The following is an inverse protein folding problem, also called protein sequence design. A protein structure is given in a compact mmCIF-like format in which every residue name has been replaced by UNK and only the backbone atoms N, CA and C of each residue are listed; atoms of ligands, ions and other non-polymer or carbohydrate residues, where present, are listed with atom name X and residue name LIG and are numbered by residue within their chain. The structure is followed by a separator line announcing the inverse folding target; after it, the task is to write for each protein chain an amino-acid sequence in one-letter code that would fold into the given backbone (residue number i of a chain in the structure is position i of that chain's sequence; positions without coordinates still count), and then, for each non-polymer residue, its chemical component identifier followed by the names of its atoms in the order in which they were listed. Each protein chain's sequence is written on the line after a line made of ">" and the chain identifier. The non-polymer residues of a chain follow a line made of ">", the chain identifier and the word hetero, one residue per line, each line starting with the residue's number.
data_IF_100678095994
#
_entry.id   IF_100678095994
#
_cell.length_a   1.000
_cell.length_b   1.000
_cell.length_c   1.000
_cell.angle_alpha   90.00
_cell.angle_beta   90.00
_cell.angle_gamma   90.00
#
_symmetry.space_group_name_H-M   'P 1'
#
loop_
_entity.id
_entity.type
_entity.pdbx_description
1 polymer ?
#
# COMPACT_ATOMS: atom_id res chain seq x y z
N UNK A 1 26.85 7.73 1.55
CA UNK A 1 27.06 6.13 1.04
C UNK A 1 24.98 5.84 0.89
N UNK A 2 24.85 6.18 -0.01
CA UNK A 2 23.42 6.03 -0.28
C UNK A 2 22.82 4.70 -0.94
N UNK A 3 22.49 3.89 0.35
CA UNK A 3 22.20 2.82 0.19
C UNK A 3 21.34 2.08 -0.84
N UNK A 4 21.63 1.11 -1.88
CA UNK A 4 20.34 1.05 -3.06
C UNK A 4 19.29 0.95 -2.57
N UNK A 5 18.12 1.51 -2.92
CA UNK A 5 16.89 1.72 -3.15
C UNK A 5 17.17 0.52 -3.60
N UNK A 6 16.61 -0.70 -3.09
CA UNK A 6 15.57 -2.57 -3.65
C UNK A 6 14.36 -2.28 -3.65
N UNK A 7 13.95 -1.63 -5.20
CA UNK A 7 12.37 -1.69 -5.51
C UNK A 7 12.36 -2.60 -5.10
N UNK A 8 11.44 -3.02 -4.09
CA UNK A 8 11.26 -4.33 -3.32
C UNK A 8 9.80 -3.81 -3.83
N UNK A 9 9.33 -5.27 -4.70
CA UNK A 9 7.83 -5.48 -5.41
C UNK A 9 7.50 -6.41 -4.90
N UNK A 10 6.28 -6.98 -4.54
CA UNK A 10 4.90 -7.81 -4.33
C UNK A 10 4.20 -7.84 -4.95
N UNK A 11 3.72 -9.18 -5.51
CA UNK A 11 2.78 -9.44 -6.50
C UNK A 11 1.25 -9.82 -5.63
N UNK A 12 -0.01 -9.71 -6.04
CA UNK A 12 -1.00 -10.21 -5.44
C UNK A 12 -1.53 -9.38 -4.39
N UNK A 13 -2.80 -9.38 -3.98
CA UNK A 13 -3.49 -9.01 -2.65
C UNK A 13 -3.28 -10.05 -1.55
N UNK A 14 -3.28 -10.58 -1.65
CA UNK A 14 -2.57 -11.57 -0.12
C UNK A 14 -1.13 -11.38 0.45
N UNK A 15 -0.25 -10.94 -0.39
CA UNK A 15 0.93 -10.12 -0.10
C UNK A 15 1.19 -9.39 0.17
N UNK A 16 0.31 -8.11 -0.05
CA UNK A 16 -0.12 -7.08 0.40
C UNK A 16 -0.36 -6.81 1.71
N UNK A 17 -1.78 -7.30 1.87
CA UNK A 17 -2.35 -7.96 3.31
C UNK A 17 -1.64 -8.00 4.49
N UNK A 18 -0.30 -9.30 4.08
CA UNK A 18 0.43 -9.75 5.06
C UNK A 18 1.33 -8.43 4.64
N UNK A 19 2.02 -8.09 4.00
CA UNK A 19 3.04 -6.76 4.25
C UNK A 19 2.48 -5.69 5.32
N UNK A 20 1.25 -5.24 4.52
CA UNK A 20 0.69 -4.16 5.71
C UNK A 20 0.24 -4.32 6.91
N UNK A 21 -0.30 -5.70 7.29
CA UNK A 21 -0.06 -6.30 8.47
C UNK A 21 1.21 -6.49 9.42
N UNK A 22 2.83 -6.66 8.94
CA UNK A 22 4.28 -6.93 9.34
C UNK A 22 4.11 -5.38 9.36
N UNK A 23 3.66 -4.08 9.16
CA UNK A 23 4.49 -2.93 9.30
C UNK A 23 2.89 -1.82 10.26
N UNK A 24 2.35 -3.11 10.92
CA UNK A 24 1.37 -2.10 11.70
C UNK A 24 0.28 -1.28 11.36
N UNK A 25 -0.23 -1.25 10.06
CA UNK A 25 -1.61 -1.07 9.14
C UNK A 25 -2.32 -2.49 8.62
N UNK A 26 -2.36 -2.78 9.50
CA UNK A 26 -3.50 -3.70 9.04
C UNK A 26 -4.63 -3.38 8.79
N UNK A 27 -5.17 -3.90 7.30
CA UNK A 27 -6.54 -3.59 6.07
C UNK A 27 -6.82 -4.89 5.51
N UNK A 28 -8.42 -5.16 5.80
CA UNK A 28 -9.00 -6.16 4.83
C UNK A 28 -8.38 -6.35 3.31
N UNK A 29 -8.47 -7.36 2.50
CA UNK A 29 -8.43 -7.71 1.43
C UNK A 29 -9.92 -6.50 0.65
N UNK A 30 -11.20 -6.76 1.08
CA UNK A 30 -11.86 -5.91 0.25
C UNK A 30 -12.03 -4.61 0.79
N UNK A 31 -11.52 -3.86 1.27
CA UNK A 31 -11.14 -2.40 1.93
C UNK A 31 -9.88 -2.12 0.69
N UNK A 32 -8.45 -3.05 0.55
CA UNK A 32 -7.93 -2.66 -0.05
C UNK A 32 -8.34 -2.84 -1.97
N UNK A 33 -9.19 -3.53 -2.14
CA UNK A 33 -10.06 -3.30 -3.52
C UNK A 33 -10.90 -2.43 -3.67
N UNK A 34 -11.53 -2.29 -2.68
CA UNK A 34 -12.19 -0.71 -2.65
C UNK A 34 -10.97 0.31 -3.33
N UNK A 35 -10.24 0.12 -2.19
CA UNK A 35 -9.63 1.31 -2.53
C UNK A 35 -8.52 1.36 -3.80
N UNK A 36 -7.90 0.20 -4.35
CA UNK A 36 -7.68 0.00 -5.88
C UNK A 36 -8.55 0.33 -6.78
N UNK A 37 -9.84 0.37 -6.48
CA UNK A 37 -11.10 0.47 -7.73
C UNK A 37 -11.47 2.33 -7.71
N UNK A 38 -11.03 2.17 -6.33
CA UNK A 38 -10.82 4.35 -6.00
C UNK A 38 -10.06 4.88 -6.51
N UNK A 39 -8.71 3.92 -7.01
CA UNK A 39 -7.17 4.75 -7.15
C UNK A 39 -7.06 5.18 -6.18
N UNK A 40 -7.06 4.29 -4.78
CA UNK A 40 -6.56 5.66 -3.50
C UNK A 40 -5.15 4.88 -2.73
N UNK A 41 -5.16 3.40 -3.66
CA UNK A 41 -4.03 2.80 -2.85
C UNK A 41 -2.82 2.59 -4.35
N UNK A 42 -1.72 3.28 -4.32
CA UNK A 42 -0.45 2.61 -5.57
C UNK A 42 -0.53 1.31 -5.97
N UNK A 43 -0.90 1.13 -7.06
CA UNK A 43 -0.66 -0.03 -7.42
C UNK A 43 -0.78 -0.03 -9.19
N UNK A 44 0.17 -1.30 -9.89
CA UNK A 44 -0.24 -1.20 -11.00
C UNK A 44 -0.54 -2.74 -11.47
N UNK A 45 -1.36 -2.28 -12.76
CA UNK A 45 -1.87 -3.28 -13.26
C UNK A 45 -0.64 -3.76 -14.40
N UNK A 46 -0.22 -5.65 -14.16
CA UNK A 46 0.62 -5.85 -15.26
C UNK A 46 -0.43 -6.35 -16.29
N UNK A 47 0.06 -8.18 -16.45
CA UNK A 47 -0.88 -8.87 -17.63
C UNK A 47 -1.91 -9.26 -16.81
N UNK A 48 -2.60 -9.37 -17.72
CA UNK A 48 -4.40 -9.61 -16.80
C UNK A 48 -4.35 -9.62 -15.66
N UNK A 49 -4.39 -10.03 -14.57
CA UNK A 49 -5.15 -10.53 -13.64
C UNK A 49 -3.93 -9.96 -12.79
N UNK A 50 -2.41 -10.10 -13.05
CA UNK A 50 -1.37 -9.50 -12.32
C UNK A 50 -1.18 -8.04 -11.27
N UNK A 51 -1.55 -8.03 -10.55
CA UNK A 51 -1.10 -6.53 -9.57
C UNK A 51 -0.12 -6.75 -8.88
N UNK A 52 0.70 -5.65 -9.41
CA UNK A 52 1.88 -5.50 -8.47
C UNK A 52 2.04 -4.35 -7.72
N UNK A 53 2.47 -3.97 -6.66
CA UNK A 53 2.72 -2.84 -5.70
C UNK A 53 4.27 -2.85 -5.56
N UNK A 54 4.69 -1.46 -5.55
CA UNK A 54 5.80 -1.26 -4.95
C UNK A 54 5.89 -0.71 -3.38
N UNK A 55 6.74 -1.10 -2.83
CA UNK A 55 6.71 -1.36 -1.16
C UNK A 55 7.12 0.09 -0.62
N UNK A 56 8.02 0.81 -1.89
CA UNK A 56 8.85 2.17 -1.56
C UNK A 56 7.15 3.83 -1.47
N UNK A 57 6.04 3.00 -2.02
CA UNK A 57 5.24 3.28 -2.63
C UNK A 57 3.77 3.62 -1.90
N UNK A 58 4.10 2.28 -1.34
CA UNK A 58 3.29 1.74 -0.13
C UNK A 58 3.48 2.46 1.55
N UNK A 59 4.76 2.56 1.38
CA UNK A 59 4.93 3.20 2.58
C UNK A 59 4.87 4.38 2.71
N UNK A 60 5.27 5.30 1.59
CA UNK A 60 4.76 6.78 1.32
C UNK A 60 3.15 6.62 1.73
N UNK A 61 2.81 5.99 1.35
CA UNK A 61 0.89 6.31 1.29
C UNK A 61 0.54 5.77 2.54
N UNK A 62 1.03 5.39 3.20
CA UNK A 62 0.60 4.46 4.47
C UNK A 62 0.85 5.83 5.46
N UNK A 63 2.50 6.14 5.42
CA UNK A 63 2.86 7.74 6.15
C UNK A 63 1.46 8.94 5.66
N UNK A 64 1.23 8.97 4.28
CA UNK A 64 0.36 10.17 4.21
C UNK A 64 -1.12 10.21 4.71
N UNK A 65 -1.57 8.49 4.88
CA UNK A 65 -3.07 7.91 5.09
C UNK A 65 -2.88 8.46 7.47
N UNK A 66 -1.69 7.98 7.43
CA UNK A 66 -1.50 8.38 9.00
C UNK A 66 -1.49 9.72 9.53
N UNK A 67 -0.79 10.77 8.71
CA UNK A 67 -1.13 12.40 8.92
C UNK A 67 -2.32 12.68 8.58
N UNK A 68 -3.41 12.33 7.49
CA UNK A 68 -4.76 12.28 7.02
C UNK A 68 -5.83 11.90 8.76
N UNK A 69 -5.41 10.77 8.93
CA UNK A 69 -5.93 10.64 10.49
C UNK A 69 -6.05 11.05 12.10
N UNK A 70 -4.66 11.97 11.70
CA UNK A 70 -4.32 12.70 13.29
C UNK A 70 -4.85 14.15 12.73
N UNK A 71 -5.57 14.83 10.97
CA UNK A 71 -5.84 15.52 11.30
C UNK A 71 -7.77 16.12 11.19
N UNK A 72 -7.71 14.62 11.31
CA UNK A 72 -9.28 14.42 11.45
C UNK A 72 -9.67 14.48 12.73
N UNK A 73 -8.80 14.18 13.69
CA UNK A 73 -9.13 13.57 14.61
C UNK A 73 -8.90 15.10 16.00
N UNK A 74 -8.14 16.19 15.06
CA UNK A 74 -8.46 17.80 15.33
C UNK A 74 -9.05 18.71 15.50
N UNK A 75 -10.44 18.42 14.43
CA UNK A 75 -11.16 19.07 13.95
C UNK A 75 -12.71 18.60 15.14
#
# INVERSE_FOLDING_TARGET
>A
MWEGIKLRKIQGLSKLVSYLESVGYPMAADEITDLMTRRKIPHRRAYQDIIIFNLEHIDWWIAEQRKQQLTEQSK
#
